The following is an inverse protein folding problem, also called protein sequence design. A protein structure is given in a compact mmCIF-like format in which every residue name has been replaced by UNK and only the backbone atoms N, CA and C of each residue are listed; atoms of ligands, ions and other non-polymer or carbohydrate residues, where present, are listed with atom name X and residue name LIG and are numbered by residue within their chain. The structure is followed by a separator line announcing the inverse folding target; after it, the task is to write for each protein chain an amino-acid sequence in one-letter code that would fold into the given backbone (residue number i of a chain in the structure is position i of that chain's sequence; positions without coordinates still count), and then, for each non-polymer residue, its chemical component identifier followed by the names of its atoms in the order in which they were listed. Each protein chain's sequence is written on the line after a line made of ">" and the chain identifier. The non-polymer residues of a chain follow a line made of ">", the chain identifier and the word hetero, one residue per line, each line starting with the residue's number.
data_IF_249126284640
#
_entry.id   IF_249126284640
#
_cell.length_a   1.000
_cell.length_b   1.000
_cell.length_c   1.000
_cell.angle_alpha   90.00
_cell.angle_beta   90.00
_cell.angle_gamma   90.00
#
_symmetry.space_group_name_H-M   'P 1'
#
loop_
_entity.id
_entity.type
_entity.pdbx_description
1 polymer ?
#
# COMPACT_ATOMS: atom_id res chain seq x y z
N UNK A 1 -26.92 -9.57 -20.92
CA UNK A 1 -28.05 -10.27 -21.64
C UNK A 1 -28.57 -10.94 -21.02
N UNK A 2 -27.55 -12.61 -21.07
CA UNK A 2 -27.77 -13.92 -21.47
C UNK A 2 -28.62 -14.14 -19.64
N UNK A 3 -27.97 -13.23 -18.77
CA UNK A 3 -28.93 -13.68 -17.52
C UNK A 3 -30.61 -12.74 -17.40
N UNK A 4 -30.86 -12.18 -18.33
CA UNK A 4 -32.28 -11.92 -18.19
C UNK A 4 -32.65 -12.17 -19.31
N UNK A 5 -32.25 -13.26 -19.60
CA UNK A 5 -32.92 -14.46 -20.75
C UNK A 5 -33.26 -15.62 -19.71
N UNK A 6 -32.74 -16.14 -18.90
CA UNK A 6 -32.90 -16.81 -18.04
C UNK A 6 -33.63 -16.66 -16.59
N UNK A 7 -33.81 -15.63 -16.62
CA UNK A 7 -34.41 -15.02 -15.45
C UNK A 7 -34.88 -14.28 -15.63
N UNK A 8 -36.66 -14.05 -16.03
CA UNK A 8 -37.45 -13.19 -16.27
C UNK A 8 -37.46 -11.93 -15.24
N UNK A 9 -37.48 -11.80 -13.77
CA UNK A 9 -37.65 -11.68 -12.99
C UNK A 9 -36.54 -10.52 -12.86
N UNK A 10 -35.85 -10.02 -13.40
CA UNK A 10 -34.50 -9.44 -13.61
C UNK A 10 -34.73 -7.92 -14.30
N UNK A 11 -36.05 -8.15 -15.26
CA UNK A 11 -36.38 -7.88 -15.57
C UNK A 11 -37.78 -6.69 -15.65
N UNK A 12 -38.36 -7.42 -14.43
CA UNK A 12 -39.57 -7.06 -13.76
C UNK A 12 -39.51 -5.07 -13.63
N UNK A 13 -40.59 -4.83 -13.27
CA UNK A 13 -40.77 -3.48 -12.52
C UNK A 13 -39.95 -3.24 -11.15
N UNK A 14 -40.46 -4.56 -10.24
CA UNK A 14 -39.88 -4.79 -9.02
C UNK A 14 -38.93 -5.02 -8.77
N UNK A 15 -38.16 -5.93 -9.58
CA UNK A 15 -36.64 -5.67 -9.41
C UNK A 15 -36.20 -5.78 -10.49
N UNK A 16 -34.53 -5.27 -10.42
CA UNK A 16 -33.65 -4.69 -11.56
C UNK A 16 -32.45 -5.33 -10.87
N UNK A 17 -31.44 -5.75 -12.19
CA UNK A 17 -30.27 -5.43 -12.09
C UNK A 17 -29.55 -4.41 -12.30
N UNK A 18 -28.87 -4.08 -11.15
CA UNK A 18 -27.84 -2.70 -11.06
C UNK A 18 -26.78 -2.56 -11.76
N UNK A 19 -26.41 -3.96 -11.81
CA UNK A 19 -24.86 -4.04 -12.85
C UNK A 19 -24.44 -5.58 -12.94
N UNK A 20 -23.39 -5.86 -13.65
CA UNK A 20 -22.73 -7.38 -13.63
C UNK A 20 -21.17 -6.57 -13.34
N UNK A 21 -20.71 -7.38 -12.10
CA UNK A 21 -19.67 -6.90 -11.63
C UNK A 21 -18.84 -8.09 -11.84
N UNK A 22 -17.43 -8.49 -12.78
CA UNK A 22 -16.64 -9.64 -13.25
C UNK A 22 -16.05 -10.10 -12.17
N UNK A 23 -15.48 -11.10 -11.70
CA UNK A 23 -14.63 -11.12 -11.25
C UNK A 23 -13.18 -11.07 -11.39
N UNK A 24 -12.30 -10.17 -10.39
CA UNK A 24 -10.62 -9.88 -10.86
C UNK A 24 -9.81 -10.29 -9.85
N UNK A 25 -9.27 -11.19 -10.41
CA UNK A 25 -7.96 -11.65 -9.49
C UNK A 25 -7.32 -10.88 -9.02
N UNK A 26 -7.02 -9.93 -9.81
CA UNK A 26 -5.91 -8.49 -8.95
C UNK A 26 -6.48 -7.69 -8.16
N UNK A 27 -7.55 -7.49 -8.07
CA UNK A 27 -8.53 -7.27 -7.16
C UNK A 27 -8.82 -7.66 -5.76
N UNK A 28 -8.57 -9.17 -5.61
CA UNK A 28 -8.27 -9.56 -4.14
C UNK A 28 -7.01 -10.15 -4.44
N UNK A 29 -6.01 -9.76 -4.78
CA UNK A 29 -5.02 -9.38 -4.32
C UNK A 29 -4.32 -9.13 -2.69
N UNK A 30 -3.94 -9.64 -1.70
CA UNK A 30 -3.60 -9.43 -0.64
C UNK A 30 -2.05 -8.94 -0.54
N UNK A 31 -1.75 -7.99 0.57
CA UNK A 31 0.04 -7.18 0.35
C UNK A 31 0.76 -8.64 0.97
N UNK A 32 1.84 -9.22 0.17
CA UNK A 32 2.64 -10.16 1.53
C UNK A 32 2.76 -10.10 2.93
N UNK A 33 2.43 -8.47 3.29
CA UNK A 33 2.51 -8.17 5.11
C UNK A 33 1.30 -8.56 5.28
N UNK A 34 0.06 -8.53 4.61
CA UNK A 34 -0.93 -9.01 5.10
C UNK A 34 -1.12 -10.57 5.27
N UNK A 35 -0.45 -11.25 3.99
CA UNK A 35 -0.40 -12.84 4.32
C UNK A 35 0.77 -13.43 5.40
N UNK A 36 1.29 -12.34 6.02
CA UNK A 36 1.97 -12.37 6.93
C UNK A 36 1.51 -12.62 8.25
N UNK A 37 0.93 -11.39 8.12
CA UNK A 37 0.20 -11.57 9.48
C UNK A 37 -0.83 -12.05 9.80
N UNK A 38 -1.77 -12.72 8.62
CA UNK A 38 -2.63 -13.96 8.98
C UNK A 38 -2.10 -15.24 8.90
N UNK A 39 -0.64 -15.65 8.52
CA UNK A 39 -0.59 -17.01 8.77
C UNK A 39 0.19 -16.76 10.25
N UNK A 40 0.40 -15.75 10.98
CA UNK A 40 1.52 -15.87 12.00
C UNK A 40 2.80 -16.12 11.82
N UNK A 41 3.60 -15.53 10.07
CA UNK A 41 4.57 -15.93 9.70
C UNK A 41 5.45 -15.04 10.30
N UNK A 42 7.24 -15.52 10.47
CA UNK A 42 8.23 -14.74 11.27
C UNK A 42 8.65 -13.92 9.77
N UNK A 43 8.48 -12.87 9.98
CA UNK A 43 9.39 -12.01 9.27
C UNK A 43 11.11 -12.64 9.18
N UNK A 44 11.70 -12.75 8.27
CA UNK A 44 13.25 -12.77 8.33
C UNK A 44 13.05 -11.69 7.26
N UNK A 45 12.83 -11.23 6.63
CA UNK A 45 13.22 -10.23 5.93
C UNK A 45 11.89 -9.50 5.02
N UNK A 46 11.76 -8.28 5.48
CA UNK A 46 10.70 -7.52 5.81
C UNK A 46 10.25 -6.87 3.88
N UNK A 47 11.64 -6.62 3.62
CA UNK A 47 11.87 -6.01 2.09
C UNK A 47 10.64 -4.82 1.49
N UNK A 48 9.72 -5.24 0.42
CA UNK A 48 8.71 -4.32 -0.23
C UNK A 48 7.62 -5.25 0.27
N UNK A 49 7.47 -5.80 2.06
CA UNK A 49 6.03 -6.78 1.43
C UNK A 49 4.77 -5.77 2.20
N UNK A 50 4.92 -4.19 1.99
CA UNK A 50 3.69 -3.86 2.51
C UNK A 50 3.45 -3.34 1.28
N UNK A 51 4.28 -2.86 -0.61
CA UNK A 51 3.99 -2.85 -1.45
C UNK A 51 3.57 -3.87 -2.30
N UNK A 52 4.20 -5.44 -2.08
CA UNK A 52 4.34 -6.25 -3.08
C UNK A 52 2.69 -6.96 -2.60
N UNK A 53 2.36 -7.41 -3.95
CA UNK A 53 0.76 -7.97 -4.08
C UNK A 53 1.37 -9.65 -4.16
N UNK A 54 0.33 -10.26 -3.82
CA UNK A 54 0.10 -11.74 -3.97
C UNK A 54 -0.65 -12.04 -5.25
N UNK A 55 -0.45 -12.11 -6.22
CA UNK A 55 -1.02 -12.08 -7.57
C UNK A 55 -1.88 -13.82 -7.65
N UNK A 56 -0.35 -14.73 -7.48
CA UNK A 56 -0.46 -16.14 -7.35
C UNK A 56 0.39 -16.45 -6.04
N UNK A 57 -0.01 -17.91 -5.93
CA UNK A 57 0.85 -18.75 -4.87
C UNK A 57 1.25 -19.95 -5.59
N UNK A 58 2.12 -20.44 -5.53
CA UNK A 58 3.33 -21.51 -5.69
C UNK A 58 3.97 -22.52 -5.45
N UNK A 59 3.94 -23.39 -4.96
CA UNK A 59 3.89 -24.37 -4.27
C UNK A 59 5.48 -25.03 -4.65
N UNK A 60 6.73 -24.76 -4.20
CA UNK A 60 7.82 -25.47 -5.30
C UNK A 60 8.07 -26.96 -4.45
N UNK A 61 7.45 -27.75 -5.04
CA UNK A 61 8.29 -29.01 -4.64
C UNK A 61 9.25 -29.67 -5.78
N UNK A 62 9.27 -29.03 -7.11
CA UNK A 62 9.88 -30.00 -7.93
C UNK A 62 11.31 -29.02 -8.10
N UNK A 63 12.44 -29.99 -8.63
CA UNK A 63 13.76 -29.40 -8.68
C UNK A 63 13.38 -28.32 -9.70
N UNK A 64 14.28 -27.11 -9.56
CA UNK A 64 14.45 -25.65 -10.57
C UNK A 64 14.18 -25.55 -11.51
N UNK A 65 14.48 -26.33 -12.29
CA UNK A 65 14.41 -26.65 -13.67
C UNK A 65 12.79 -26.65 -14.24
N UNK A 66 11.73 -27.07 -13.41
CA UNK A 66 10.27 -27.21 -13.50
C UNK A 66 9.89 -26.12 -13.01
N UNK A 67 10.42 -25.75 -12.23
CA UNK A 67 10.03 -23.99 -11.31
C UNK A 67 10.25 -22.97 -12.03
N UNK A 68 11.22 -22.86 -12.21
CA UNK A 68 12.08 -21.35 -12.65
C UNK A 68 10.61 -20.57 -13.99
N UNK A 69 10.06 -21.11 -14.55
CA UNK A 69 9.25 -20.74 -15.33
C UNK A 69 7.88 -19.91 -14.57
N UNK A 70 7.62 -20.50 -13.53
CA UNK A 70 7.01 -19.82 -12.06
C UNK A 70 7.32 -18.89 -11.53
N UNK A 71 8.40 -18.21 -11.49
CA UNK A 71 8.74 -17.58 -10.81
C UNK A 71 8.81 -16.08 -11.33
N UNK A 72 7.91 -15.93 -11.21
CA UNK A 72 7.40 -14.52 -12.08
C UNK A 72 6.75 -13.50 -10.95
N UNK A 73 7.06 -12.10 -11.63
CA UNK A 73 6.47 -11.14 -10.72
C UNK A 73 4.77 -11.37 -9.78
N UNK A 74 4.78 -10.70 -8.98
CA UNK A 74 3.28 -11.15 -8.01
C UNK A 74 3.00 -12.65 -7.43
N UNK A 75 4.01 -13.54 -7.57
CA UNK A 75 4.21 -14.80 -7.18
C UNK A 75 4.82 -14.86 -6.04
N UNK A 76 3.88 -15.15 -4.74
CA UNK A 76 4.55 -16.10 -3.71
C UNK A 76 4.90 -17.35 -3.56
N UNK A 77 6.10 -17.09 -3.69
CA UNK A 77 7.10 -18.72 -3.52
C UNK A 77 6.47 -19.70 -2.26
N UNK A 78 6.26 -20.48 -1.91
CA UNK A 78 6.02 -21.41 -1.01
C UNK A 78 6.85 -22.80 -1.61
N UNK A 79 7.86 -22.92 -0.36
CA UNK A 79 9.05 -24.15 0.07
C UNK A 79 9.52 -24.10 1.34
N UNK A 80 9.42 -25.81 1.47
CA UNK A 80 10.31 -25.73 2.74
C UNK A 80 11.92 -25.26 3.10
N UNK A 81 12.46 -24.37 4.24
CA UNK A 81 12.99 -24.19 4.60
C UNK A 81 14.33 -24.26 4.26
N UNK A 82 14.59 -25.82 3.81
CA UNK A 82 15.89 -26.46 3.35
C UNK A 82 16.19 -26.49 2.04
N UNK A 83 15.18 -25.78 1.49
CA UNK A 83 15.34 -26.13 -0.12
C UNK A 83 16.14 -25.03 -0.48
N UNK A 84 17.46 -24.85 -0.49
CA UNK A 84 18.70 -23.86 -0.48
C UNK A 84 18.52 -23.61 -2.45
N UNK A 85 18.25 -24.52 -3.21
CA UNK A 85 18.06 -24.11 -5.02
C UNK A 85 16.64 -23.76 -4.82
N UNK A 86 15.90 -23.82 -4.06
CA UNK A 86 15.01 -22.50 -4.89
C UNK A 86 15.05 -21.19 -4.02
N UNK A 87 15.43 -21.13 -2.75
CA UNK A 87 15.78 -20.08 -2.36
C UNK A 87 16.72 -19.21 -3.31
N UNK A 88 17.76 -19.78 -3.38
CA UNK A 88 18.86 -18.99 -4.70
C UNK A 88 18.00 -18.83 -5.80
N UNK A 89 17.21 -19.89 -6.95
CA UNK A 89 16.52 -19.54 -7.96
C UNK A 89 15.79 -18.86 -7.80
N UNK A 90 14.98 -18.11 -6.71
CA UNK A 90 14.22 -17.26 -6.47
C UNK A 90 14.37 -15.78 -6.18
N UNK A 91 15.84 -16.13 -5.71
CA UNK A 91 16.66 -14.65 -5.21
C UNK A 91 17.02 -14.35 -6.74
N UNK A 92 17.95 -15.13 -7.25
CA UNK A 92 17.93 -14.36 -8.73
C UNK A 92 17.31 -14.41 -9.71
N UNK A 93 15.76 -15.01 -9.65
CA UNK A 93 14.75 -14.35 -10.21
C UNK A 93 14.55 -13.16 -10.31
N UNK A 94 14.02 -12.38 -8.56
CA UNK A 94 14.43 -11.00 -8.32
C UNK A 94 15.28 -10.74 -8.68
N UNK A 95 17.06 -10.78 -8.67
CA UNK A 95 17.51 -9.55 -9.40
C UNK A 95 17.72 -9.58 -10.53
N UNK A 96 16.97 -10.21 -11.35
CA UNK A 96 17.09 -10.43 -12.69
C UNK A 96 15.63 -9.56 -13.40
N UNK A 97 15.24 -8.57 -12.56
CA UNK A 97 13.93 -8.05 -12.49
C UNK A 97 12.65 -8.29 -12.24
N UNK A 98 12.60 -10.17 -11.57
CA UNK A 98 11.27 -10.38 -11.55
C UNK A 98 10.76 -9.90 -9.81
N UNK A 99 9.85 -9.09 -10.12
CA UNK A 99 8.88 -8.79 -8.45
C UNK A 99 8.20 -9.58 -7.97
N UNK A 100 8.48 -11.02 -7.30
CA UNK A 100 8.22 -11.79 -6.71
C UNK A 100 7.12 -11.20 -5.18
N UNK A 101 6.44 -11.86 -4.91
CA UNK A 101 5.63 -11.09 -3.87
C UNK A 101 6.26 -11.78 -2.31
N UNK A 102 6.65 -12.52 -2.91
CA UNK A 102 7.75 -13.07 -1.45
C UNK A 102 7.73 -14.57 -1.46
N UNK A 103 9.16 -15.43 -0.64
CA UNK A 103 9.55 -15.99 0.13
C UNK A 103 8.73 -16.86 1.12
N UNK A 104 7.77 -17.64 0.99
CA UNK A 104 7.48 -18.83 2.14
C UNK A 104 7.91 -19.90 2.56
N UNK A 105 8.33 -19.69 3.25
CA UNK A 105 9.53 -21.09 3.82
C UNK A 105 8.56 -21.85 5.08
N UNK A 106 8.35 -23.11 4.88
CA UNK A 106 7.78 -23.87 5.40
C UNK A 106 8.35 -25.00 6.25
N UNK A 107 7.52 -25.45 6.99
CA UNK A 107 8.06 -26.98 7.58
C UNK A 107 9.12 -26.94 8.49
N UNK A 108 9.06 -25.49 9.74
CA UNK A 108 9.71 -25.12 10.84
C UNK A 108 11.27 -25.66 10.39
N UNK A 109 12.10 -25.61 8.86
CA UNK A 109 13.32 -25.12 8.58
C UNK A 109 13.72 -23.54 8.37
N UNK A 110 14.89 -24.19 9.08
CA UNK A 110 15.74 -22.64 9.09
C UNK A 110 16.52 -22.58 8.06
N UNK A 111 16.72 -21.16 6.71
CA UNK A 111 17.05 -21.31 6.02
C UNK A 111 18.75 -21.48 6.37
N UNK A 112 20.32 -21.62 5.67
CA UNK A 112 21.21 -21.95 5.85
C UNK A 112 21.83 -20.25 5.61
N UNK A 113 22.24 -19.54 6.91
CA UNK A 113 22.73 -18.15 7.05
C UNK A 113 23.28 -17.91 5.57
N UNK A 114 24.45 -18.60 5.50
CA UNK A 114 25.38 -19.04 4.11
C UNK A 114 24.85 -18.97 2.82
N UNK A 115 23.64 -19.81 3.01
CA UNK A 115 22.82 -19.31 1.63
C UNK A 115 21.93 -18.09 1.65
N UNK A 116 21.57 -17.34 2.37
CA UNK A 116 20.62 -16.30 2.80
C UNK A 116 22.20 -15.22 2.56
N UNK A 117 23.58 -15.07 3.35
CA UNK A 117 24.21 -14.08 3.03
C UNK A 117 24.68 -14.22 1.11
N UNK A 118 24.53 -15.44 0.54
CA UNK A 118 24.25 -15.49 -0.63
C UNK A 118 22.92 -14.72 -1.84
N UNK A 119 22.24 -14.56 -0.60
CA UNK A 119 20.84 -13.94 -0.82
C UNK A 119 20.90 -12.35 -0.84
N UNK A 120 21.82 -12.14 -0.17
CA UNK A 120 21.94 -10.68 0.31
C UNK A 120 21.69 -9.43 -0.84
N UNK A 121 21.95 -9.64 -2.05
CA UNK A 121 21.40 -8.45 -2.60
C UNK A 121 20.25 -8.83 -3.19
N UNK A 122 19.82 -9.63 -3.26
CA UNK A 122 17.69 -9.93 -3.49
C UNK A 122 17.44 -9.36 -2.34
N UNK A 123 17.50 -9.48 -1.28
CA UNK A 123 16.85 -9.01 -0.08
C UNK A 123 17.00 -7.88 0.50
N UNK A 124 18.05 -7.07 0.30
CA UNK A 124 19.08 -5.78 0.07
C UNK A 124 17.48 -4.70 -1.17
N UNK A 125 17.63 -5.98 -2.33
CA UNK A 125 16.24 -5.01 -3.38
C UNK A 125 14.91 -5.23 -3.14
N UNK A 126 14.38 -5.76 -1.80
CA UNK A 126 13.29 -5.95 -1.05
C UNK A 126 12.89 -6.79 -1.52
N UNK A 127 13.10 -8.08 -1.91
CA UNK A 127 12.28 -9.39 -1.83
C UNK A 127 11.95 -10.18 -0.32
N UNK A 128 10.70 -10.03 0.11
CA UNK A 128 10.10 -10.64 1.42
C UNK A 128 10.59 -11.60 1.84
N UNK A 129 11.01 -12.14 2.50
CA UNK A 129 11.54 -13.33 3.33
C UNK A 129 10.68 -14.06 4.36
N UNK A 130 9.43 -14.94 4.99
CA UNK A 130 8.98 -15.10 6.21
C UNK A 130 8.78 -16.64 6.01
N UNK A 131 8.86 -16.96 7.34
CA UNK A 131 9.12 -18.33 7.48
C UNK A 131 7.59 -19.08 8.60
N UNK A 132 7.04 -20.24 8.78
CA UNK A 132 5.74 -20.43 9.08
C UNK A 132 6.32 -22.11 9.54
N UNK A 133 5.90 -22.67 10.52
CA UNK A 133 6.53 -23.43 11.24
C UNK A 133 5.37 -25.23 10.32
N UNK A 134 4.10 -24.71 10.26
CA UNK A 134 3.33 -25.43 9.39
C UNK A 134 3.83 -26.01 8.27
N UNK A 135 4.11 -27.60 7.69
CA UNK A 135 4.19 -28.06 6.81
C UNK A 135 3.72 -27.82 5.34
N UNK A 136 4.10 -27.76 4.31
CA UNK A 136 3.70 -27.59 3.43
C UNK A 136 2.35 -27.92 2.50
N UNK A 137 1.79 -28.74 3.19
CA UNK A 137 0.66 -29.39 2.26
C UNK A 137 -0.60 -28.02 3.47
N UNK A 138 -0.43 -28.03 4.72
CA UNK A 138 -1.46 -27.49 5.86
C UNK A 138 -1.12 -25.52 5.54
N UNK A 139 0.49 -25.06 5.26
CA UNK A 139 0.89 -23.95 4.52
C UNK A 139 -0.52 -23.89 3.54
N UNK A 140 -0.08 -24.20 2.05
CA UNK A 140 -1.15 -24.71 1.48
C UNK A 140 -2.68 -24.28 1.73
N UNK A 141 -3.05 -25.42 2.69
CA UNK A 141 -4.45 -25.28 2.80
C UNK A 141 -4.78 -23.45 3.90
N UNK A 142 -3.80 -23.12 4.61
CA UNK A 142 -3.94 -22.10 5.24
C UNK A 142 -4.39 -21.12 4.16
N UNK A 143 -3.03 -21.21 3.12
CA UNK A 143 -3.29 -19.99 2.18
C UNK A 143 -4.57 -20.00 1.18
N UNK A 144 -5.41 -21.27 0.95
CA UNK A 144 -6.15 -20.90 0.41
C UNK A 144 -7.86 -20.61 0.91
N UNK A 145 -7.50 -20.80 2.49
CA UNK A 145 -8.22 -20.54 3.43
C UNK A 145 -8.16 -19.22 3.65
N UNK A 146 -7.07 -18.48 3.13
CA UNK A 146 -7.02 -16.92 4.35
C UNK A 146 -8.79 -16.24 3.49
N UNK A 147 -9.09 -15.09 4.60
CA UNK A 147 -10.53 -14.16 4.44
C UNK A 147 -8.87 -13.26 3.08
N UNK A 148 -9.72 -13.22 2.37
CA UNK A 148 -9.18 -12.24 1.47
C UNK A 148 -10.05 -10.87 1.37
N UNK A 149 -10.50 -10.04 2.70
CA UNK A 149 -11.38 -9.32 2.82
C UNK A 149 -10.33 -8.14 2.88
N UNK A 150 -10.67 -6.85 1.88
CA UNK A 150 -9.75 -5.54 2.46
C UNK A 150 -9.43 -5.23 3.69
N UNK A 151 -8.40 -5.37 4.08
CA UNK A 151 -7.11 -4.47 5.15
C UNK A 151 -7.97 -2.96 5.33
N UNK A 152 -8.17 -2.81 6.70
CA UNK A 152 -8.75 -1.02 6.53
C UNK A 152 -7.93 -0.24 6.57
N UNK A 153 -6.50 -0.30 6.47
CA UNK A 153 -5.55 0.45 6.67
C UNK A 153 -4.89 0.00 4.41
N UNK A 154 -5.02 -0.74 3.87
CA UNK A 154 -5.26 -1.02 2.72
C UNK A 154 -6.33 -0.01 1.67
N UNK A 155 -5.56 1.37 1.57
CA UNK A 155 -6.49 2.52 1.07
C UNK A 155 -6.64 2.36 -0.72
N UNK A 156 -5.30 1.83 -0.95
CA UNK A 156 -5.06 1.61 -2.51
C UNK A 156 -6.53 0.78 -3.21
N UNK A 157 -6.34 -0.62 -2.21
CA UNK A 157 -6.91 -2.09 -2.50
C UNK A 157 -8.36 -1.52 -2.77
N UNK A 158 -8.50 -0.81 -1.20
CA UNK A 158 -10.03 -0.05 -1.59
C UNK A 158 -10.54 1.23 -2.24
N UNK A 159 -10.25 1.99 -2.85
CA UNK A 159 -9.92 2.58 -4.07
C UNK A 159 -10.43 2.10 -5.28
N UNK A 160 -9.18 1.28 -5.52
CA UNK A 160 -9.16 0.38 -6.51
C UNK A 160 -10.80 -0.48 -7.22
N UNK A 161 -11.38 -1.18 -5.88
CA UNK A 161 -12.37 -1.91 -5.83
C UNK A 161 -13.64 -1.67 -5.82
N UNK A 162 -13.22 -0.09 -5.23
CA UNK A 162 -14.69 1.12 -5.07
C UNK A 162 -14.89 1.27 -6.78
N UNK A 163 -13.74 1.93 -7.03
CA UNK A 163 -14.00 2.41 -9.15
C UNK A 163 -14.44 1.66 -9.88
N UNK A 164 -13.81 -0.15 -9.71
CA UNK A 164 -13.86 -1.02 -10.37
C UNK A 164 -15.44 -1.24 -10.25
N UNK A 165 -16.13 -1.57 -8.86
CA UNK A 165 -17.51 -1.93 -8.57
C UNK A 165 -18.39 -0.26 -9.74
N UNK A 166 -18.10 0.71 -9.41
CA UNK A 166 -19.08 2.23 -9.60
C UNK A 166 -18.92 1.80 -11.28
N UNK A 167 -17.89 1.22 -12.03
CA UNK A 167 -17.89 1.54 -13.61
C UNK A 167 -18.77 0.39 -14.17
N UNK A 168 -19.21 -0.78 -12.88
CA UNK A 168 -19.95 -1.97 -13.19
C UNK A 168 -21.71 -1.82 -13.09
N UNK A 169 -21.65 -0.74 -12.22
CA UNK A 169 -23.08 -0.12 -11.77
C UNK A 169 -23.74 0.82 -13.08
N UNK A 170 -24.88 0.81 -13.15
CA UNK A 170 -25.91 1.23 -14.40
C UNK A 170 -26.08 2.98 -13.18
N UNK A 171 -25.63 3.89 -13.09
CA UNK A 171 -25.44 4.42 -12.09
C UNK A 171 -27.19 5.72 -11.82
N UNK A 172 -28.17 5.83 -13.43
CA UNK A 172 -29.48 5.91 -13.46
C UNK A 172 -30.01 5.83 -12.90
N UNK A 173 -30.14 4.34 -12.65
CA UNK A 173 -31.32 3.73 -11.52
C UNK A 173 -31.11 4.48 -10.15
N UNK A 174 -29.78 4.32 -9.66
CA UNK A 174 -29.44 4.64 -8.78
C UNK A 174 -30.12 6.17 -8.50
N UNK A 175 -29.34 6.84 -9.41
CA UNK A 175 -30.16 8.54 -9.78
C UNK A 175 -31.60 8.65 -9.80
N UNK A 176 -32.34 7.71 -10.18
CA UNK A 176 -33.90 8.06 -10.55
C UNK A 176 -34.72 7.91 -9.12
N UNK A 177 -34.24 5.96 -8.70
CA UNK A 177 -35.15 6.13 -7.06
C UNK A 177 -34.11 6.76 -5.80
N UNK A 178 -32.91 6.72 -6.00
CA UNK A 178 -32.34 7.38 -4.49
C UNK A 178 -32.02 8.98 -4.55
N UNK A 179 -32.61 9.76 -5.78
CA UNK A 179 -32.46 11.15 -5.27
C UNK A 179 -33.59 11.34 -4.30
N UNK A 180 -32.96 11.47 -3.20
CA UNK A 180 -33.40 11.94 -2.38
C UNK A 180 -33.56 13.63 -2.21
N UNK A 181 -35.23 14.17 -2.19
CA UNK A 181 -34.69 15.89 -2.55
C UNK A 181 -33.66 16.23 -1.79
N UNK A 182 -33.36 17.82 -2.06
CA UNK A 182 -32.42 17.86 -1.40
C UNK A 182 -33.10 18.63 -0.19
N UNK A 183 -33.60 18.48 0.59
CA UNK A 183 -33.01 18.87 2.05
C UNK A 183 -31.95 18.79 2.78
N UNK A 184 -31.08 19.67 3.19
CA UNK A 184 -29.94 19.63 3.60
C UNK A 184 -29.32 18.18 4.04
N UNK A 185 -28.64 17.55 3.30
CA UNK A 185 -28.05 16.64 3.62
C UNK A 185 -26.36 16.89 4.28
N UNK A 186 -27.00 16.81 5.39
CA UNK A 186 -26.22 16.46 6.67
C UNK A 186 -24.28 15.21 6.27
N UNK A 187 -23.95 15.77 5.72
CA UNK A 187 -22.55 14.98 5.04
C UNK A 187 -22.00 14.55 6.36
N UNK A 188 -21.84 13.19 5.96
CA UNK A 188 -21.62 11.92 6.76
C UNK A 188 -19.49 12.10 6.90
N UNK A 189 -19.17 12.00 8.35
CA UNK A 189 -17.80 12.25 8.70
C UNK A 189 -17.03 11.82 7.61
N UNK A 190 -17.39 10.88 6.93
CA UNK A 190 -15.88 10.21 6.32
C UNK A 190 -16.23 10.79 4.90
N UNK A 191 -17.34 11.20 4.58
CA UNK A 191 -17.85 11.84 3.04
C UNK A 191 -17.21 13.53 3.27
N UNK A 192 -17.28 13.94 4.21
CA UNK A 192 -16.60 15.17 4.37
C UNK A 192 -15.02 15.40 4.46
N UNK A 193 -14.57 14.45 5.03
CA UNK A 193 -12.60 13.90 5.36
C UNK A 193 -12.55 14.38 3.84
N UNK A 194 -13.30 12.85 2.94
CA UNK A 194 -12.79 12.87 1.70
C UNK A 194 -13.28 14.10 0.73
N UNK A 195 -14.17 14.64 0.87
CA UNK A 195 -13.95 15.95 0.64
C UNK A 195 -13.21 17.02 0.94
N UNK A 196 -12.28 17.29 2.51
CA UNK A 196 -11.75 17.80 2.20
C UNK A 196 -10.06 17.48 1.81
N UNK A 197 -9.87 16.04 1.85
CA UNK A 197 -9.01 15.92 1.53
C UNK A 197 -8.76 16.05 -0.09
N UNK A 198 -9.67 15.67 -0.90
CA UNK A 198 -10.06 16.03 -2.58
C UNK A 198 -9.75 17.27 -2.86
N UNK A 199 -10.40 18.41 -2.16
CA UNK A 199 -10.47 19.72 -1.96
C UNK A 199 -9.12 20.48 -2.00
N UNK A 200 -7.86 19.82 -0.87
CA UNK A 200 -6.85 20.73 -0.43
C UNK A 200 -5.82 19.62 -1.41
N UNK A 201 -5.92 18.61 -2.09
CA UNK A 201 -5.26 17.97 -2.99
C UNK A 201 -5.48 18.74 -4.57
N UNK A 202 -6.82 19.19 -4.67
CA UNK A 202 -7.14 19.83 -6.35
C UNK A 202 -6.17 21.45 -6.09
N UNK A 203 -6.43 22.01 -4.43
CA UNK A 203 -5.74 23.75 -4.16
C UNK A 203 -4.11 23.37 -4.53
N UNK A 204 -3.59 21.87 -3.82
CA UNK A 204 -2.20 21.78 -4.13
C UNK A 204 -1.21 23.34 -3.18
N UNK A 205 -1.75 23.34 -2.17
CA UNK A 205 -1.52 25.02 -1.49
C UNK A 205 0.27 23.96 -0.81
N UNK A 206 0.95 25.22 -0.75
CA UNK A 206 2.48 25.48 -0.23
C UNK A 206 2.30 25.38 1.43
N UNK A 207 2.55 24.87 2.30
CA UNK A 207 2.72 25.28 3.32
C UNK A 207 3.47 25.17 4.52
N UNK A 208 3.42 26.02 5.10
CA UNK A 208 5.28 26.35 5.73
C UNK A 208 4.41 25.76 7.64
N UNK A 209 5.51 25.57 7.94
CA UNK A 209 5.59 24.96 9.31
C UNK A 209 6.56 25.27 10.20
N UNK A 210 6.30 26.10 11.27
CA UNK A 210 7.56 26.88 11.77
C UNK A 210 7.91 26.20 12.99
N UNK A 211 7.32 24.88 13.28
CA UNK A 211 7.60 24.05 14.23
C UNK A 211 8.17 22.67 13.55
N UNK A 212 9.47 22.61 12.67
CA UNK A 212 9.75 21.78 11.67
C UNK A 212 10.53 20.75 12.63
N UNK A 213 10.55 21.00 13.98
CA UNK A 213 11.31 19.77 14.43
C UNK A 213 10.46 18.92 15.92
N UNK A 214 9.23 19.87 15.88
CA UNK A 214 8.00 18.76 16.64
C UNK A 214 7.63 17.62 15.92
N UNK A 215 7.85 16.06 16.86
CA UNK A 215 7.43 15.21 16.18
C UNK A 215 6.13 15.41 15.71
N UNK A 216 5.05 15.46 15.74
CA UNK A 216 3.82 15.70 15.65
C UNK A 216 3.55 16.63 14.45
N UNK A 217 4.62 17.63 14.32
CA UNK A 217 4.36 18.26 12.58
C UNK A 217 5.19 17.31 11.96
N UNK A 218 6.46 16.87 11.74
CA UNK A 218 7.19 16.02 11.11
C UNK A 218 5.86 15.29 11.03
N UNK A 219 5.77 14.15 11.54
CA UNK A 219 4.62 13.57 10.85
C UNK A 219 3.56 13.97 9.92
N UNK A 220 2.81 14.81 10.84
CA UNK A 220 2.07 15.10 10.38
C UNK A 220 2.26 15.75 8.74
N UNK A 221 3.48 16.84 8.18
CA UNK A 221 4.17 16.74 7.17
C UNK A 221 4.02 16.25 6.06
N UNK A 222 4.82 14.42 7.01
CA UNK A 222 5.36 13.39 6.14
C UNK A 222 4.07 12.83 5.08
N UNK A 223 3.07 12.65 6.19
CA UNK A 223 2.10 12.57 5.83
C UNK A 223 1.05 12.80 4.70
N UNK A 224 1.11 14.54 4.68
CA UNK A 224 0.62 15.39 4.29
C UNK A 224 0.97 15.61 2.55
N UNK A 225 2.62 15.88 2.92
CA UNK A 225 3.40 15.48 1.22
C UNK A 225 3.33 14.05 0.32
N UNK A 226 3.48 13.10 1.31
CA UNK A 226 2.79 11.82 0.68
C UNK A 226 1.67 11.77 -0.18
N UNK A 227 0.73 11.82 0.97
CA UNK A 227 -1.14 11.87 0.01
C UNK A 227 -1.00 13.25 -0.74
N UNK A 228 -0.31 13.72 -1.30
CA UNK A 228 -0.77 15.04 -2.50
C UNK A 228 -1.18 15.98 -1.40
N UNK A 229 -1.81 16.18 0.19
CA UNK A 229 -2.61 16.75 1.09
C UNK A 229 -2.02 18.45 0.79
N UNK A 230 -0.97 18.32 1.03
CA UNK A 230 -0.13 20.23 0.56
C UNK A 230 1.38 19.86 0.87
N UNK A 231 1.94 20.49 0.14
CA UNK A 231 3.27 20.84 -0.14
C UNK A 231 3.98 21.74 1.10
N UNK A 232 4.18 20.59 2.17
CA UNK A 232 4.66 21.21 3.56
C UNK A 232 6.12 21.37 2.87
N UNK A 233 6.35 22.43 4.18
CA UNK A 233 7.89 23.18 4.16
C UNK A 233 8.31 23.16 5.93
N UNK A 234 9.04 22.60 6.46
CA UNK A 234 9.54 22.28 7.64
C UNK A 234 10.87 23.30 7.76
N UNK A 235 10.32 24.50 8.78
CA UNK A 235 11.14 25.23 9.33
C UNK A 235 11.76 24.67 10.31
N UNK A 236 12.61 24.16 10.07
CA UNK A 236 13.92 23.76 11.12
C UNK A 236 15.18 23.15 10.70
N UNK A 237 16.55 23.45 11.33
CA UNK A 237 17.67 22.57 11.10
C UNK A 237 17.53 21.23 10.34
N UNK A 238 18.05 20.81 9.55
CA UNK A 238 17.84 19.36 8.76
C UNK A 238 18.29 18.53 9.48
N UNK A 239 19.32 18.73 10.34
CA UNK A 239 19.97 17.57 11.27
C UNK A 239 18.70 17.20 12.49
N UNK A 240 18.15 18.30 13.15
CA UNK A 240 17.07 17.75 14.16
C UNK A 240 15.86 17.21 13.31
N UNK A 241 16.22 17.45 12.47
CA UNK A 241 14.35 17.12 11.71
C UNK A 241 14.72 15.68 11.59
N UNK A 242 16.18 15.43 11.06
CA UNK A 242 16.43 14.12 10.48
C UNK A 242 16.66 12.93 11.90
N UNK A 243 17.32 14.03 13.33
CA UNK A 243 17.23 12.96 14.42
C UNK A 243 16.03 12.52 14.84
N UNK A 244 15.10 13.46 14.57
CA UNK A 244 13.48 13.52 15.60
C UNK A 244 12.70 12.12 14.44
N UNK A 245 12.88 12.24 13.12
CA UNK A 245 12.37 11.10 12.32
C UNK A 245 12.39 10.15 12.49
N UNK A 246 14.35 9.36 13.12
CA UNK A 246 15.06 8.51 13.46
C UNK A 246 14.26 8.05 14.34
N UNK A 247 14.72 8.82 15.73
CA UNK A 247 13.50 8.45 16.96
C UNK A 247 12.43 8.12 17.30
N UNK A 248 11.38 8.73 16.04
CA UNK A 248 10.39 8.45 16.16
C UNK A 248 9.71 7.21 14.96
N UNK A 249 10.52 7.32 14.09
CA UNK A 249 10.15 6.05 13.30
C UNK A 249 9.89 6.74 12.63
N UNK A 250 9.57 7.92 11.64
CA UNK A 250 9.18 8.55 10.56
C UNK A 250 9.78 8.33 9.56
N UNK A 251 9.63 7.93 8.50
CA UNK A 251 10.01 8.09 7.01
C UNK A 251 9.67 9.34 6.84
N UNK A 252 10.94 10.14 6.10
CA UNK A 252 11.08 11.60 5.54
C UNK A 252 10.57 11.38 3.84
N UNK A 253 9.32 11.99 3.28
CA UNK A 253 9.36 11.76 1.60
C UNK A 253 10.72 12.53 1.14
N UNK A 254 11.00 12.42 0.20
CA UNK A 254 12.22 12.55 -0.74
C UNK A 254 11.58 14.39 -0.91
N UNK A 255 10.36 14.54 -1.27
CA UNK A 255 9.94 15.59 -1.77
C UNK A 255 9.60 16.65 -1.17
N UNK A 256 9.49 16.42 0.99
CA UNK A 256 9.84 17.42 1.67
C UNK A 256 10.71 18.71 2.09
N UNK A 257 10.52 19.24 1.66
CA UNK A 257 11.03 20.53 2.15
C UNK A 257 11.37 20.78 3.64
N UNK A 258 12.54 21.34 3.84
CA UNK A 258 13.32 21.04 5.28
C UNK A 258 14.02 22.39 4.91
N UNK A 259 13.97 23.76 5.10
CA UNK A 259 14.61 25.34 5.45
C UNK A 259 14.74 25.42 6.64
N UNK A 260 16.64 25.79 6.88
CA UNK A 260 16.80 26.01 8.06
C UNK A 260 16.80 27.88 8.17
N UNK A 261 15.78 28.21 9.21
CA UNK A 261 15.46 29.49 9.71
C UNK A 261 16.98 30.58 9.29
N UNK A 262 18.12 30.23 10.09
CA UNK A 262 19.22 31.03 10.25
C UNK A 262 20.23 31.09 8.86
N UNK A 263 19.44 30.20 7.57
CA UNK A 263 20.11 30.48 6.41
C UNK A 263 19.33 31.43 5.59
N UNK A 264 18.27 31.55 5.96
CA UNK A 264 16.88 32.20 5.04
C UNK A 264 17.08 34.03 5.75
N UNK A 265 17.09 33.74 7.06
CA UNK A 265 16.68 34.89 7.28
C UNK A 265 16.92 35.82 7.25
N UNK A 266 18.01 36.32 6.46
CA UNK A 266 18.64 37.71 6.28
C UNK A 266 17.70 38.01 4.81
N UNK A 267 16.95 37.15 3.83
CA UNK A 267 16.14 37.63 2.81
C UNK A 267 14.90 38.14 3.14
N UNK A 268 14.64 38.30 4.28
CA UNK A 268 13.46 38.90 4.63
C UNK A 268 13.59 39.44 5.74
N UNK A 269 14.64 39.99 6.06
CA UNK A 269 14.86 41.69 7.09
C UNK A 269 14.40 42.61 6.24
N UNK A 270 15.04 42.82 5.04
CA UNK A 270 14.57 43.98 4.43
C UNK A 270 13.25 44.08 4.14
N UNK A 271 12.64 43.11 3.25
CA UNK A 271 11.16 43.29 3.17
C UNK A 271 10.00 43.59 4.52
N UNK A 272 10.67 42.66 5.81
CA UNK A 272 9.77 43.03 6.72
C UNK A 272 10.13 44.15 7.45
N UNK A 273 11.17 45.09 7.23
CA UNK A 273 11.54 46.30 7.22
C UNK A 273 10.32 47.47 6.61
N UNK A 274 10.28 46.87 5.67
CA UNK A 274 9.61 47.73 4.54
C UNK A 274 8.11 47.87 4.73
N UNK A 275 7.39 46.90 4.70
CA UNK A 275 5.85 46.17 5.52
C UNK A 275 5.70 47.07 7.05
N UNK A 276 6.88 47.21 7.47
CA UNK A 276 6.39 47.72 9.09
C UNK A 276 6.68 49.04 8.66
N UNK A 277 7.75 49.47 8.09
CA UNK A 277 7.55 51.42 8.02
C UNK A 277 6.08 52.16 8.08
N UNK A 278 5.57 51.85 7.97
CA UNK A 278 3.92 51.91 7.88
C UNK A 278 3.15 52.21 9.30
N UNK A 279 4.02 51.49 10.22
CA UNK A 279 3.09 50.78 11.33
C UNK A 279 4.33 51.57 12.53
N UNK A 280 4.94 52.03 12.33
CA UNK A 280 5.98 52.54 13.42
C UNK A 280 6.73 51.65 13.62
#
# INVERSE_FOLDING_TARGET
>A
DSLKQHLPLLGSADFQLLGAIPFSEELNALRTRDIAELLGAQVLNAGEADQRRVNKIVLCARAVPNTVQLLRSGVLVVTPGDRDDIILAASLASLNGEKLAGLLLCSDFEPDPRILELCKAALDGGLPVMTVESNSYDTANNLFGLNKETPADDIERATRVTEFIAKHLHPEFLHTRCSVPRGELRMSPAAFRYQLVKRAQDANKRIVLPEGNEPRTIRAAAICQERGIARCVLLAKPEEVQQVAREQGITLPASLEILDPDSIANRYVEPMCEMRKAKG
#
